data_IF_894489995780
#
_entry.id   IF_894489995780
#
_cell.length_a   1.000
_cell.length_b   1.000
_cell.length_c   1.000
_cell.angle_alpha   90.00
_cell.angle_beta   90.00
_cell.angle_gamma   90.00
#
_symmetry.space_group_name_H-M   'P 1'
#
loop_
_entity.id
_entity.type
_entity.pdbx_description
1 polymer ?
#
# COMPACT_ATOMS: atom_id res chain seq x y z
N UNK A 1 -10.00 28.69 21.65
CA UNK A 1 -9.48 29.02 20.33
C UNK A 1 -7.87 27.89 20.25
N UNK A 2 -8.02 26.65 19.74
CA UNK A 2 -6.54 26.04 19.89
C UNK A 2 -5.74 26.57 18.64
N UNK A 3 -4.55 27.20 19.00
CA UNK A 3 -3.55 28.07 17.89
C UNK A 3 -3.20 27.11 17.25
N UNK A 4 -3.65 27.15 16.12
CA UNK A 4 -3.20 26.20 14.50
C UNK A 4 -1.56 26.41 14.09
N UNK A 5 -1.13 27.52 14.37
CA UNK A 5 -0.18 28.52 14.34
C UNK A 5 0.91 27.49 15.18
N UNK A 6 0.92 27.14 16.34
CA UNK A 6 2.09 26.75 17.03
C UNK A 6 1.95 25.09 17.24
N UNK A 7 0.66 24.39 16.66
CA UNK A 7 0.42 23.39 16.37
C UNK A 7 1.25 23.18 15.19
N UNK A 8 1.65 23.16 14.15
CA UNK A 8 1.88 23.49 12.58
C UNK A 8 3.19 23.47 13.19
N UNK A 9 3.55 24.59 13.47
CA UNK A 9 5.50 24.48 14.16
C UNK A 9 5.76 23.46 14.96
N UNK A 10 5.15 23.18 15.82
CA UNK A 10 5.69 21.46 16.88
C UNK A 10 5.03 20.19 15.59
N UNK A 11 4.17 20.41 14.94
CA UNK A 11 4.06 19.16 14.37
C UNK A 11 5.49 19.44 12.91
N UNK A 12 6.04 20.44 11.87
CA UNK A 12 6.77 20.56 11.34
C UNK A 12 8.42 20.15 12.20
N UNK A 13 8.18 20.55 13.41
CA UNK A 13 9.63 20.27 14.07
C UNK A 13 9.67 18.37 14.66
N UNK A 14 8.82 18.15 14.26
CA UNK A 14 8.78 16.14 14.42
C UNK A 14 9.46 15.51 13.44
N UNK A 15 10.23 14.56 13.10
CA UNK A 15 10.84 13.73 11.98
C UNK A 15 9.52 12.87 11.13
N UNK A 16 10.05 13.56 9.78
CA UNK A 16 9.18 13.20 8.83
C UNK A 16 9.12 11.53 8.86
N UNK A 17 9.08 10.76 9.59
CA UNK A 17 8.34 9.38 9.53
C UNK A 17 7.30 9.58 11.25
N UNK A 18 7.61 10.52 11.72
CA UNK A 18 6.39 10.45 12.70
C UNK A 18 5.10 11.31 12.09
N UNK A 19 5.75 12.43 11.15
CA UNK A 19 4.43 13.18 10.61
C UNK A 19 4.25 12.61 9.21
N UNK A 20 4.58 11.38 8.67
CA UNK A 20 3.90 10.19 7.53
C UNK A 20 3.36 9.04 8.25
N UNK A 21 3.44 8.66 9.49
CA UNK A 21 3.13 7.47 10.15
C UNK A 21 1.36 7.71 10.29
N UNK A 22 0.49 9.18 10.62
CA UNK A 22 -0.78 9.08 10.60
C UNK A 22 -1.69 8.98 9.75
N UNK A 23 -0.97 9.06 8.22
CA UNK A 23 -1.80 8.20 7.10
C UNK A 23 -1.32 6.67 7.27
N UNK A 24 -0.30 6.06 7.16
CA UNK A 24 -0.64 4.64 6.93
C UNK A 24 -1.34 4.02 8.12
N UNK A 25 -1.35 4.40 9.46
CA UNK A 25 -2.45 4.59 10.32
C UNK A 25 -3.73 4.53 10.22
N UNK A 26 -4.54 5.49 9.27
CA UNK A 26 -5.44 5.64 9.06
C UNK A 26 -5.95 4.83 7.87
N UNK A 27 -5.12 4.29 6.99
CA UNK A 27 -5.36 3.30 5.89
C UNK A 27 -5.43 1.88 6.55
N UNK A 28 -4.42 1.51 7.64
CA UNK A 28 -4.91 0.59 8.20
C UNK A 28 -6.57 0.47 9.48
N UNK A 29 -6.52 1.12 10.02
CA UNK A 29 -8.02 1.47 10.73
C UNK A 29 -9.01 1.14 10.00
N UNK A 30 -8.93 2.07 8.25
CA UNK A 30 -9.63 2.04 7.53
C UNK A 30 -10.35 0.15 7.62
N UNK A 31 -9.14 0.04 6.56
CA UNK A 31 -9.28 -1.47 6.25
C UNK A 31 -9.88 -2.37 7.39
N UNK A 32 -9.57 -2.25 8.84
CA UNK A 32 -10.36 -2.86 9.49
C UNK A 32 -11.51 -2.50 9.79
N UNK A 33 -12.35 -1.35 9.73
CA UNK A 33 -13.94 -1.17 9.53
C UNK A 33 -14.21 -2.01 8.79
N UNK A 34 -15.66 -2.64 9.38
CA UNK A 34 -16.95 -3.67 8.95
C UNK A 34 -17.32 -3.61 7.62
N UNK A 35 -17.63 -1.87 7.78
CA UNK A 35 -18.52 -1.17 6.60
C UNK A 35 -16.99 -1.69 5.18
N UNK A 36 -15.71 -1.31 5.40
CA UNK A 36 -15.06 -0.99 4.14
C UNK A 36 -13.64 -2.58 4.11
N UNK A 37 -14.89 -3.74 4.81
CA UNK A 37 -14.32 -4.97 4.34
C UNK A 37 -14.69 -5.39 2.98
N UNK A 38 -14.14 -6.08 2.15
CA UNK A 38 -14.30 -6.27 0.63
C UNK A 38 -14.71 -4.68 0.15
N UNK A 39 -14.36 -4.00 0.16
CA UNK A 39 -14.40 -2.77 -0.45
C UNK A 39 -12.84 -2.10 -0.85
N UNK A 40 -12.21 -3.15 -0.84
CA UNK A 40 -10.88 -2.84 -1.75
C UNK A 40 -10.70 -3.18 -3.07
N UNK A 41 -9.20 -2.59 -3.54
CA UNK A 41 -8.99 -3.08 -4.77
C UNK A 41 -8.86 -4.27 -5.07
N UNK A 42 -9.85 -4.41 -6.46
CA UNK A 42 -10.24 -5.79 -6.89
C UNK A 42 -9.38 -5.63 -8.30
N UNK A 43 -8.05 -6.67 -8.58
CA UNK A 43 -7.67 -6.86 -9.84
C UNK A 43 -7.93 -8.22 -9.71
N UNK A 44 -8.24 -8.81 -11.10
CA UNK A 44 -8.59 -10.25 -11.29
C UNK A 44 -9.25 -11.18 -11.02
N UNK A 45 -10.44 -10.84 -10.34
CA UNK A 45 -11.91 -11.05 -9.97
C UNK A 45 -11.71 -12.24 -9.22
N UNK A 46 -10.70 -12.51 -8.54
CA UNK A 46 -10.24 -13.44 -7.56
C UNK A 46 -11.56 -13.64 -6.81
N UNK A 47 -12.37 -14.80 -5.75
CA UNK A 47 -13.05 -14.91 -5.35
C UNK A 47 -13.05 -14.21 -4.10
N UNK A 48 -13.62 -13.86 -3.03
CA UNK A 48 -13.29 -12.87 -2.27
C UNK A 48 -12.83 -14.28 -0.49
N UNK A 49 -11.88 -14.19 0.02
CA UNK A 49 -11.54 -15.14 0.86
C UNK A 49 -11.62 -13.99 2.15
N UNK A 50 -12.12 -14.61 3.39
CA UNK A 50 -12.27 -14.44 4.82
C UNK A 50 -10.93 -13.78 5.35
N UNK A 51 -11.45 -12.96 6.33
CA UNK A 51 -9.55 -12.22 6.36
C UNK A 51 -9.46 -12.68 7.75
N UNK A 52 -7.89 -12.94 7.07
CA UNK A 52 -7.17 -13.89 8.58
C UNK A 52 -6.16 -13.31 8.87
N UNK A 53 -4.94 -13.95 9.54
CA UNK A 53 -4.19 -13.04 10.68
C UNK A 53 -3.11 -13.00 8.98
N UNK A 54 -3.29 -13.19 8.04
CA UNK A 54 -2.71 -13.35 6.32
C UNK A 54 -3.12 -11.93 5.66
N UNK A 55 -4.39 -11.83 5.86
CA UNK A 55 -4.98 -10.30 5.32
C UNK A 55 -4.67 -9.26 6.47
N UNK A 56 -4.29 -9.46 7.52
CA UNK A 56 -3.48 -8.74 8.48
C UNK A 56 -2.28 -7.94 8.73
N UNK A 57 -1.58 -8.83 8.24
CA UNK A 57 0.14 -8.85 7.44
C UNK A 57 0.46 -8.46 6.84
N UNK A 58 -0.76 -8.66 5.48
CA UNK A 58 -0.61 -7.77 4.60
C UNK A 58 -1.30 -6.27 4.22
N UNK A 59 -2.26 -5.77 5.21
CA UNK A 59 -2.49 -4.38 5.73
C UNK A 59 -1.18 -3.87 6.44
N UNK A 60 -0.73 -4.78 6.99
CA UNK A 60 0.37 -3.87 7.93
C UNK A 60 1.66 -3.77 6.88
N UNK A 61 1.35 -4.74 6.06
CA UNK A 61 3.13 -4.16 4.89
C UNK A 61 2.53 -3.19 3.71
N UNK A 62 1.47 -3.25 3.57
CA UNK A 62 0.33 -1.74 2.67
C UNK A 62 0.46 -0.73 3.62
N UNK A 63 0.50 -0.58 4.60
CA UNK A 63 -0.22 0.54 5.41
C UNK A 63 1.47 1.32 6.25
N UNK A 64 2.07 0.38 7.07
CA UNK A 64 3.15 0.52 7.59
C UNK A 64 4.40 1.41 7.08
N UNK A 65 4.93 0.85 5.89
CA UNK A 65 5.61 1.58 5.35
C UNK A 65 5.70 3.09 5.19
N UNK A 66 4.58 3.38 4.77
CA UNK A 66 4.00 4.65 4.38
C UNK A 66 4.94 5.71 5.02
N UNK A 67 5.18 5.50 6.51
CA UNK A 67 5.90 6.20 7.44
C UNK A 67 7.33 5.98 6.84
N UNK A 68 7.98 5.76 6.45
CA UNK A 68 8.68 6.22 5.56
C UNK A 68 9.18 5.95 3.97
N UNK A 69 8.47 6.98 3.45
CA UNK A 69 7.98 7.18 2.35
C UNK A 69 8.75 8.10 1.69
N UNK A 70 9.39 9.07 2.56
CA UNK A 70 10.07 9.87 1.94
C UNK A 70 11.49 10.15 2.29
N UNK A 71 11.85 9.16 3.42
CA UNK A 71 13.13 8.88 3.88
C UNK A 71 13.84 7.82 2.96
N UNK A 72 13.11 6.60 2.38
CA UNK A 72 13.08 5.03 1.94
C UNK A 72 12.41 4.92 1.20
N UNK A 73 12.02 5.83 -0.23
CA UNK A 73 10.99 5.76 -0.97
C UNK A 73 11.30 4.46 -1.75
N UNK A 74 12.35 3.72 -2.10
CA UNK A 74 12.12 2.30 -2.96
C UNK A 74 11.82 1.30 -1.64
N UNK A 75 12.39 1.60 -0.53
CA UNK A 75 11.93 0.59 0.12
C UNK A 75 10.59 0.60 0.79
N UNK A 76 10.03 1.83 0.93
CA UNK A 76 8.38 1.83 0.95
C UNK A 76 7.93 1.14 -0.35
N UNK A 77 8.52 1.44 -1.68
CA UNK A 77 7.43 0.92 -2.51
C UNK A 77 7.48 -0.56 -2.49
N UNK A 78 8.86 -1.11 -2.17
CA UNK A 78 8.79 -2.46 -2.69
C UNK A 78 7.81 -3.56 -1.42
N UNK A 79 8.10 -2.59 -0.55
CA UNK A 79 7.11 -3.37 0.85
C UNK A 79 5.61 -3.07 0.59
N UNK A 80 5.15 -2.17 -0.31
CA UNK A 80 3.84 -1.97 0.05
C UNK A 80 3.35 -2.20 -1.23
N UNK A 81 4.35 -2.40 -2.43
CA UNK A 81 3.99 -3.77 -3.78
C UNK A 81 3.75 -4.91 -3.36
N UNK A 82 4.65 -5.82 -2.22
CA UNK A 82 4.42 -7.36 -2.06
C UNK A 82 3.44 -6.99 -0.77
N UNK A 83 3.27 -6.57 0.01
CA UNK A 83 1.86 -6.60 0.73
C UNK A 83 0.73 -6.41 0.25
N UNK A 84 0.53 -5.51 -1.69
CA UNK A 84 -0.71 -5.27 -2.19
C UNK A 84 -0.75 -6.67 -3.10
N UNK A 85 0.74 -7.42 -3.87
CA UNK A 85 0.75 -8.46 -4.72
C UNK A 85 -0.32 -9.67 -3.89
N UNK A 86 0.57 -9.73 -2.33
CA UNK A 86 -0.13 -10.68 -1.52
C UNK A 86 -1.94 -10.46 -1.19
N UNK A 87 -2.16 -9.19 -1.05
CA UNK A 87 -3.57 -8.86 -1.07
C UNK A 87 -4.55 -9.78 -2.19
N UNK A 88 -4.26 -9.31 -3.16
CA UNK A 88 -4.52 -9.75 -4.40
C UNK A 88 -4.77 -10.94 -5.24
N UNK A 89 -3.05 -11.98 -4.70
CA UNK A 89 -3.40 -13.15 -5.43
C UNK A 89 -3.73 -13.99 -4.49
N UNK A 90 -4.49 -13.43 -3.28
CA UNK A 90 -5.38 -14.26 -2.15
C UNK A 90 -6.36 -14.13 -1.71
N UNK A 91 -7.11 -13.19 -2.49
CA UNK A 91 -8.51 -12.47 -2.93
C UNK A 91 -9.41 -11.68 -1.85
N UNK A 92 -7.86 -11.17 -0.92
CA UNK A 92 -8.46 -10.18 0.19
C UNK A 92 -8.82 -9.18 0.33
N UNK A 93 -8.69 -8.30 -0.62
CA UNK A 93 -9.01 -7.41 -1.67
C UNK A 93 -9.17 -6.22 -0.50
N UNK A 94 -8.07 -5.96 0.31
CA UNK A 94 -8.19 -5.13 1.21
C UNK A 94 -8.27 -3.47 0.83
N UNK A 95 -8.91 -2.73 1.44
CA UNK A 95 -8.76 -1.48 1.51
C UNK A 95 -7.25 -0.68 1.68
N UNK A 96 -6.11 -0.95 2.76
CA UNK A 96 -5.04 -0.83 2.41
C UNK A 96 -4.49 -1.58 1.11
N UNK A 97 -5.08 -1.80 -0.22
CA UNK A 97 -4.60 -1.23 -1.74
C UNK A 97 -4.06 0.22 -2.51
N UNK A 98 -5.23 1.17 -1.57
CA UNK A 98 -4.95 2.50 -1.60
C UNK A 98 -3.90 3.23 -1.42
N UNK A 99 -2.48 2.21 -0.47
CA UNK A 99 -1.58 2.55 0.19
C UNK A 99 -0.56 2.61 -1.25
N UNK A 100 -0.75 1.47 -2.16
CA UNK A 100 0.13 1.49 -3.73
C UNK A 100 0.32 2.70 -4.04
N UNK A 101 -0.92 3.57 -4.62
CA UNK A 101 -0.62 4.82 -5.32
C UNK A 101 -0.20 5.87 -4.72
N UNK A 102 -0.33 5.51 -3.11
CA UNK A 102 0.40 6.80 -2.90
C UNK A 102 1.88 6.46 -2.58
N UNK A 103 2.30 5.15 -2.82
CA UNK A 103 4.23 4.75 -2.75
C UNK A 103 4.45 5.19 -3.08
N UNK A 104 3.90 4.87 -4.76
CA UNK A 104 3.68 5.00 -6.45
C UNK A 104 4.59 6.77 -6.80
N UNK A 105 3.28 7.07 -6.18
CA UNK A 105 3.92 9.06 -6.48
C UNK A 105 4.69 9.63 -5.13
N UNK A 106 4.57 8.77 -4.22
CA UNK A 106 6.03 9.62 -3.40
C UNK A 106 7.30 8.34 -3.93
N UNK A 107 7.73 7.93 -4.19
CA UNK A 107 8.60 6.87 -5.30
C UNK A 107 8.82 7.82 -6.08
N UNK A 108 8.09 8.44 -7.11
CA UNK A 108 8.15 9.24 -8.08
C UNK A 108 8.70 10.49 -7.64
N UNK A 109 8.48 11.35 -6.19
CA UNK A 109 8.61 12.75 -5.85
C UNK A 109 10.28 12.36 -5.25
N UNK A 110 10.07 11.01 -4.85
CA UNK A 110 11.29 11.45 -3.54
C UNK A 110 12.69 10.67 -4.46
N UNK A 111 12.37 9.65 -5.37
CA UNK A 111 13.76 9.18 -6.07
C UNK A 111 14.35 9.74 -6.98
N UNK A 112 15.69 10.00 -6.31
CA UNK A 112 16.49 10.76 -7.05
C UNK A 112 17.26 9.94 -7.69
N UNK A 113 17.76 8.92 -7.60
CA UNK A 113 18.61 8.00 -8.17
C UNK A 113 18.14 6.91 -8.43
N UNK A 114 18.53 6.49 -9.25
CA UNK A 114 18.09 4.68 -9.74
C UNK A 114 16.25 5.01 -10.70
N UNK A 115 15.90 6.20 -10.43
CA UNK A 115 14.56 6.30 -11.61
C UNK A 115 14.30 5.32 -12.52
N UNK A 116 15.04 5.30 -13.89
CA UNK A 116 14.79 4.44 -14.80
C UNK A 116 14.81 2.90 -14.25
N UNK A 117 15.68 2.65 -13.53
CA UNK A 117 15.50 1.03 -12.81
C UNK A 117 14.56 1.01 -11.78
N UNK A 118 14.28 1.55 -10.85
CA UNK A 118 12.66 1.53 -10.26
C UNK A 118 11.93 1.46 -10.82
N UNK A 119 11.43 2.42 -12.03
CA UNK A 119 10.62 2.15 -13.31
C UNK A 119 10.52 0.65 -14.12
N UNK A 120 11.64 0.58 -14.69
CA UNK A 120 11.71 -0.97 -15.18
C UNK A 120 10.99 -2.03 -14.18
N UNK A 121 11.65 -2.37 -12.95
CA UNK A 121 11.50 -2.83 -11.59
C UNK A 121 10.03 -3.26 -11.43
N UNK A 122 9.74 -2.18 -11.22
CA UNK A 122 8.19 -1.50 -10.99
C UNK A 122 7.06 -2.56 -12.08
N UNK A 123 7.70 -2.16 -13.21
CA UNK A 123 7.10 -2.45 -14.18
C UNK A 123 6.78 -3.80 -14.66
N UNK A 124 8.23 -4.65 -14.89
CA UNK A 124 8.26 -5.80 -14.33
C UNK A 124 7.47 -6.52 -13.57
N UNK A 125 7.81 -6.17 -12.15
CA UNK A 125 6.83 -7.02 -11.26
C UNK A 125 5.40 -6.71 -11.46
N UNK A 126 5.06 -5.41 -11.66
CA UNK A 126 3.61 -5.40 -12.53
C UNK A 126 2.99 -6.68 -13.51
N UNK A 127 3.81 -6.75 -14.28
CA UNK A 127 3.75 -7.40 -15.09
C UNK A 127 3.51 -9.22 -14.86
N UNK A 128 4.62 -9.52 -13.97
CA UNK A 128 4.24 -10.71 -13.08
C UNK A 128 3.31 -10.95 -12.11
N UNK A 129 2.87 -9.89 -11.86
CA UNK A 129 1.23 -10.03 -10.52
C UNK A 129 0.11 -10.09 -11.85
N UNK A 130 0.27 -9.17 -12.83
CA UNK A 130 -0.61 -9.63 -13.87
C UNK A 130 -0.98 -11.01 -14.23
N UNK A 131 0.13 -11.43 -14.76
CA UNK A 131 0.47 -12.72 -15.37
C UNK A 131 0.03 -14.03 -14.08
N UNK A 132 0.06 -13.75 -13.00
CA UNK A 132 0.34 -14.72 -11.68
C UNK A 132 -1.32 -14.35 -11.36
N UNK A 133 -2.21 -13.63 -11.74
CA UNK A 133 -3.70 -12.79 -11.21
C UNK A 133 -3.76 -13.69 -12.69
N UNK A 134 -3.92 -13.90 -13.75
CA UNK A 134 -4.62 -14.47 -14.94
C UNK A 134 -4.29 -16.25 -14.65
N UNK A 135 -3.29 -16.55 -14.25
CA UNK A 135 -3.33 -17.88 -14.23
C UNK A 135 -4.21 -18.22 -12.99
N UNK A 136 -4.04 -17.70 -11.72
CA UNK A 136 -5.02 -18.09 -10.98
C UNK A 136 -6.72 -17.72 -10.85
N UNK A 137 -6.97 -16.90 -11.79
CA UNK A 137 -8.15 -16.31 -12.43
C UNK A 137 -8.83 -17.15 -13.40
N UNK A 138 -8.07 -17.55 -14.04
CA UNK A 138 -8.76 -18.70 -15.42
C UNK A 138 -9.22 -19.75 -15.22
N UNK A 139 -9.07 -20.27 -13.63
CA UNK A 139 -9.79 -21.58 -13.02
C UNK A 139 -11.21 -21.67 -13.36
N UNK A 140 -11.95 -19.91 -12.81
CA UNK A 140 -13.47 -20.02 -12.99
C UNK A 140 -13.93 -20.81 -13.99
N UNK A 141 -14.81 -21.92 -13.87
CA UNK A 141 -15.52 -22.86 -15.16
C UNK A 141 -16.53 -21.84 -15.72
N UNK A 142 -16.49 -21.86 -17.52
CA UNK A 142 -17.55 -20.70 -18.13
C UNK A 142 -18.78 -22.02 -17.36
#
# INVERSE_FOLDING_TARGET
MIDRRRLLERWRGLDVTVRDLPLGLLLLVASLLPGLRGNGTEVGGLPTRPTDLLAAAAAVLQCLPLAVRRRLPLVCLALVSAGFAVDQLRGYHLFAGTALPIALLSAGLYVERFRREATAVASVAFVALSLALHRTGSDEPV
#
